data_IF_414604241406
#
_entry.id   IF_414604241406
#
_cell.length_a   1.000
_cell.length_b   1.000
_cell.length_c   1.000
_cell.angle_alpha   90.00
_cell.angle_beta   90.00
_cell.angle_gamma   90.00
#
_symmetry.space_group_name_H-M   'P 1'
#
loop_
_entity.id
_entity.type
_entity.pdbx_description
1 polymer ?
#
# COMPACT_ATOMS: atom_id res chain seq x y z
N UNK A 1 14.38 19.75 12.87
CA UNK A 1 15.69 19.61 11.26
C UNK A 1 14.58 19.44 10.15
N UNK A 2 13.27 18.67 10.18
CA UNK A 2 12.35 18.40 8.85
C UNK A 2 11.57 20.17 8.66
N UNK A 3 11.23 20.73 9.13
CA UNK A 3 10.10 22.25 9.32
C UNK A 3 11.74 23.16 8.44
N UNK A 4 12.67 22.85 9.21
CA UNK A 4 14.18 23.81 8.24
C UNK A 4 14.58 23.55 7.51
N UNK A 5 14.09 21.91 6.92
CA UNK A 5 15.15 21.10 6.08
C UNK A 5 14.20 21.55 4.95
N UNK A 6 12.85 21.24 4.48
CA UNK A 6 11.66 21.02 3.74
C UNK A 6 12.13 20.23 2.66
N UNK A 7 13.17 19.12 2.19
CA UNK A 7 13.30 18.86 0.94
C UNK A 7 12.18 17.90 0.44
N UNK A 8 11.39 17.18 2.05
CA UNK A 8 10.25 16.02 1.31
C UNK A 8 9.07 16.84 1.46
N UNK A 9 9.02 18.46 1.45
CA UNK A 9 7.51 18.87 1.06
C UNK A 9 6.96 17.96 -0.49
N UNK A 10 7.27 18.00 -1.37
CA UNK A 10 6.95 17.30 -2.58
C UNK A 10 6.78 15.97 -2.72
N UNK A 11 7.04 15.02 -1.60
CA UNK A 11 6.86 13.87 -1.85
C UNK A 11 5.29 13.22 -1.43
N UNK A 12 4.72 13.79 -0.51
CA UNK A 12 3.48 13.18 0.05
C UNK A 12 2.53 14.50 0.82
N UNK A 13 1.55 14.12 1.19
CA UNK A 13 0.87 15.24 2.10
C UNK A 13 1.17 15.22 3.44
N UNK A 14 1.89 14.62 3.96
CA UNK A 14 2.19 14.42 4.94
C UNK A 14 2.69 15.53 5.74
N UNK A 15 3.89 15.85 4.99
CA UNK A 15 4.59 16.92 4.91
C UNK A 15 4.33 18.22 4.81
N UNK A 16 3.82 18.80 4.27
CA UNK A 16 3.06 20.02 3.93
C UNK A 16 2.26 19.98 5.53
N UNK A 17 1.21 19.07 5.78
CA UNK A 17 0.67 19.58 7.18
C UNK A 17 1.55 19.17 8.11
N UNK A 18 2.68 18.71 8.37
CA UNK A 18 3.61 19.13 9.41
C UNK A 18 4.01 20.59 9.10
N UNK A 19 4.96 20.98 7.98
CA UNK A 19 4.80 22.51 7.77
C UNK A 19 4.13 23.52 8.08
N UNK A 20 2.63 23.31 7.44
CA UNK A 20 1.56 24.35 7.99
C UNK A 20 1.24 24.28 9.37
N UNK A 21 1.36 23.32 10.11
CA UNK A 21 0.58 23.20 11.59
C UNK A 21 2.00 24.01 12.49
N UNK A 22 3.25 24.13 12.01
CA UNK A 22 3.88 24.57 12.85
C UNK A 22 4.25 25.95 12.28
N UNK A 23 3.92 26.33 11.38
CA UNK A 23 3.83 27.78 10.63
C UNK A 23 2.85 28.74 10.70
N UNK A 24 1.17 27.77 10.98
CA UNK A 24 0.39 28.21 11.93
C UNK A 24 0.31 28.30 12.86
N UNK A 25 1.48 28.11 14.05
CA UNK A 25 1.23 27.63 15.53
C UNK A 25 1.72 29.26 15.93
N UNK A 26 1.57 29.78 17.03
CA UNK A 26 2.07 31.04 17.75
C UNK A 26 3.49 30.83 18.05
N UNK A 27 4.60 30.37 18.12
CA UNK A 27 5.63 30.54 18.09
C UNK A 27 5.89 29.76 16.91
N UNK A 28 5.68 29.64 16.04
CA UNK A 28 6.62 29.19 14.44
C UNK A 28 7.53 28.13 14.95
N UNK A 29 7.65 27.39 16.04
CA UNK A 29 8.15 26.01 16.48
C UNK A 29 6.93 24.61 17.06
N UNK A 30 7.61 23.66 17.01
CA UNK A 30 6.94 22.31 17.25
C UNK A 30 6.25 22.77 18.33
N UNK A 31 6.46 23.27 19.43
CA UNK A 31 6.31 23.40 20.88
C UNK A 31 4.86 24.30 20.83
N UNK A 32 4.42 25.01 19.93
CA UNK A 32 3.20 25.73 19.11
C UNK A 32 2.14 25.01 18.94
N UNK A 33 2.49 23.57 19.00
CA UNK A 33 1.01 22.38 18.00
C UNK A 33 1.04 21.95 18.78
N UNK A 34 -0.63 21.70 18.83
CA UNK A 34 -1.47 20.76 19.51
C UNK A 34 -1.18 19.53 19.68
N UNK A 35 -0.68 18.28 20.63
CA UNK A 35 -0.34 16.80 20.28
C UNK A 35 -1.14 16.33 19.27
N UNK A 36 -2.44 16.52 19.59
CA UNK A 36 -3.33 15.53 19.19
C UNK A 36 -3.67 15.94 17.23
N UNK A 37 -3.23 17.01 16.56
CA UNK A 37 -2.64 17.65 15.65
C UNK A 37 -1.61 16.87 14.72
N UNK A 38 -1.00 16.19 15.38
CA UNK A 38 0.22 15.34 14.88
C UNK A 38 -0.58 14.22 14.22
N UNK A 39 -1.73 13.73 14.83
CA UNK A 39 -2.24 12.73 14.20
C UNK A 39 -2.79 12.55 12.91
N UNK A 40 -2.83 13.93 12.29
CA UNK A 40 -3.05 14.41 10.82
C UNK A 40 -1.96 14.10 9.62
N UNK A 41 -0.78 14.36 10.71
CA UNK A 41 0.27 13.85 9.85
C UNK A 41 1.00 12.66 9.94
N UNK A 42 0.66 12.32 10.79
CA UNK A 42 0.44 10.28 11.08
C UNK A 42 -0.28 9.93 9.95
N UNK A 43 -1.93 10.25 9.75
CA UNK A 43 -2.75 9.52 9.07
C UNK A 43 -2.45 9.58 7.33
N UNK A 44 -2.04 10.88 6.85
CA UNK A 44 -0.93 11.00 5.58
C UNK A 44 0.25 10.50 4.69
N UNK A 45 0.32 10.01 5.99
CA UNK A 45 1.55 9.31 5.73
C UNK A 45 1.64 7.68 5.29
N UNK A 46 1.79 7.71 3.98
CA UNK A 46 2.00 6.56 3.05
C UNK A 46 2.88 5.18 2.91
N UNK A 47 3.59 5.24 4.08
CA UNK A 47 4.81 4.30 4.50
C UNK A 47 5.42 3.72 3.16
N UNK A 48 5.26 4.78 1.89
CA UNK A 48 6.05 4.68 1.16
C UNK A 48 7.65 4.40 0.77
N UNK A 49 8.34 4.96 1.92
CA UNK A 49 9.79 4.93 2.67
C UNK A 49 10.58 6.31 1.46
N UNK A 50 10.02 6.97 0.63
CA UNK A 50 11.02 7.89 -0.80
C UNK A 50 11.62 9.17 -0.12
N UNK A 51 10.95 9.27 1.17
CA UNK A 51 11.47 10.45 1.71
C UNK A 51 12.80 9.80 2.69
N UNK A 52 12.83 8.72 3.27
CA UNK A 52 14.24 8.08 3.91
C UNK A 52 15.09 7.31 2.85
N UNK A 53 14.38 7.21 1.48
CA UNK A 53 15.77 6.54 0.61
C UNK A 53 15.87 7.48 -0.30
N UNK A 54 15.32 8.66 -0.61
CA UNK A 54 16.46 9.72 -2.01
C UNK A 54 16.04 10.84 -1.79
N UNK A 55 15.37 11.04 -0.51
CA UNK A 55 15.25 12.69 -0.34
C UNK A 55 16.32 13.34 1.20
N UNK A 56 15.84 12.54 2.48
CA UNK A 56 16.39 12.66 3.48
C UNK A 56 17.97 12.80 3.57
N UNK A 57 18.80 13.69 3.41
CA UNK A 57 20.43 13.35 4.16
C UNK A 57 20.72 13.05 5.18
N UNK A 58 19.50 13.50 6.75
CA UNK A 58 19.82 12.67 7.85
C UNK A 58 19.57 11.33 7.99
N UNK A 59 19.96 10.57 7.05
CA UNK A 59 19.46 9.22 7.34
C UNK A 59 20.84 8.11 7.77
N UNK A 60 21.16 7.03 8.60
CA UNK A 60 22.23 6.25 8.29
C UNK A 60 23.02 6.45 7.20
N UNK A 61 24.29 6.70 7.36
CA UNK A 61 24.96 7.00 8.05
C UNK A 61 25.05 8.28 8.85
N UNK A 62 24.26 9.28 8.96
CA UNK A 62 24.48 10.19 9.32
C UNK A 62 24.00 10.73 10.81
N UNK A 63 24.75 11.01 11.92
CA UNK A 63 24.57 10.87 13.24
C UNK A 63 23.19 11.00 14.00
N UNK A 64 22.07 11.84 13.06
CA UNK A 64 20.94 12.11 14.13
C UNK A 64 20.05 10.89 13.31
N UNK A 65 20.51 9.58 12.42
CA UNK A 65 19.91 8.62 12.25
C UNK A 65 18.56 8.53 11.74
N UNK A 66 17.63 9.87 11.44
CA UNK A 66 16.76 10.12 11.43
C UNK A 66 15.56 9.30 10.26
N UNK A 67 15.07 8.88 10.97
CA UNK A 67 13.57 7.46 10.28
C UNK A 67 12.22 8.22 10.58
N UNK A 68 11.61 8.71 9.67
CA UNK A 68 10.07 9.53 9.37
C UNK A 68 9.60 8.33 9.40
N UNK A 69 9.41 7.41 8.32
CA UNK A 69 8.51 6.52 8.16
C UNK A 69 8.20 5.80 8.92
N UNK A 70 9.39 5.10 9.96
CA UNK A 70 9.47 4.42 11.24
C UNK A 70 8.74 4.99 12.43
N UNK A 71 8.89 6.37 12.35
CA UNK A 71 8.01 7.15 13.45
C UNK A 71 6.88 7.53 13.23
N UNK A 72 6.43 7.58 11.78
CA UNK A 72 5.11 7.48 11.55
C UNK A 72 4.07 6.47 11.86
N UNK A 73 4.89 4.94 11.45
CA UNK A 73 4.19 3.55 12.15
C UNK A 73 3.98 3.88 13.74
N UNK A 74 5.17 3.81 14.15
CA UNK A 74 4.85 3.87 15.53
C UNK A 74 3.44 4.80 15.97
N UNK A 75 3.42 6.24 15.59
CA UNK A 75 2.03 6.90 15.82
C UNK A 75 0.56 6.61 14.95
N UNK A 76 0.92 5.53 13.60
CA UNK A 76 -0.05 4.34 13.69
C UNK A 76 -0.99 3.33 14.18
N UNK A 77 0.48 2.59 14.73
CA UNK A 77 0.31 1.51 15.87
C UNK A 77 -0.47 1.98 16.85
N UNK A 78 0.20 3.23 17.53
CA UNK A 78 -0.55 3.72 19.10
C UNK A 78 -2.50 3.88 18.17
N UNK A 79 -2.41 4.73 17.64
CA UNK A 79 -3.87 4.96 17.27
C UNK A 79 -4.59 3.98 16.87
N UNK A 80 -3.82 3.00 16.22
CA UNK A 80 -4.73 1.76 15.85
C UNK A 80 -4.99 0.63 17.05
N UNK A 81 -3.95 0.75 18.45
CA UNK A 81 -4.76 -0.10 19.97
C UNK A 81 -5.40 1.08 20.39
N UNK A 82 -5.62 2.53 20.12
CA UNK A 82 -6.10 3.25 20.58
C UNK A 82 -8.08 3.58 20.17
N UNK A 83 -7.86 3.42 18.69
CA UNK A 83 -8.91 4.14 18.13
C UNK A 83 -9.89 3.00 17.86
N UNK A 84 -9.12 1.67 17.75
CA UNK A 84 -9.84 0.01 17.88
C UNK A 84 -10.61 -0.51 18.75
N UNK A 85 -11.13 0.19 19.55
CA UNK A 85 -12.25 0.01 20.64
C UNK A 85 -14.13 -0.85 20.07
N UNK A 86 -13.69 -0.63 18.45
CA UNK A 86 -15.26 -0.45 17.96
C UNK A 86 -15.33 -2.17 17.48
N UNK A 87 -15.96 -2.71 17.66
CA UNK A 87 -16.04 -4.25 16.96
C UNK A 87 -16.51 -3.99 15.76
N UNK A 88 -17.57 -2.89 15.50
CA UNK A 88 -17.67 -2.46 13.25
C UNK A 88 -16.65 -2.27 12.79
N UNK A 89 -15.54 -1.34 13.49
CA UNK A 89 -14.32 -1.10 12.80
C UNK A 89 -13.91 -1.71 12.34
N UNK A 90 -12.92 -2.66 13.52
CA UNK A 90 -12.39 -4.18 13.61
C UNK A 90 -12.65 -4.65 12.44
N UNK A 91 -13.60 -5.39 12.46
CA UNK A 91 -14.80 -5.78 11.60
C UNK A 91 -14.48 -5.48 9.74
N UNK A 92 -14.58 -3.96 9.70
CA UNK A 92 -14.57 -3.55 8.70
C UNK A 92 -12.91 -3.52 7.96
N UNK A 93 -12.40 -3.07 8.76
CA UNK A 93 -10.33 -2.78 9.00
C UNK A 93 -10.34 -4.65 8.22
N UNK A 94 -10.63 -5.35 9.25
CA UNK A 94 -9.77 -6.95 8.94
C UNK A 94 -10.59 -7.20 7.35
N UNK A 95 -11.67 -6.80 6.69
CA UNK A 95 -12.15 -7.08 5.61
C UNK A 95 -11.27 -6.36 4.55
N UNK A 96 -11.10 -5.21 4.69
CA UNK A 96 -10.49 -4.36 3.92
C UNK A 96 -8.80 -4.46 3.54
N UNK A 97 -8.40 -4.93 4.55
CA UNK A 97 -6.86 -5.80 4.49
C UNK A 97 -6.77 -6.85 4.07
N UNK A 98 -7.62 -8.01 4.34
CA UNK A 98 -7.74 -9.22 3.90
C UNK A 98 -7.52 -9.24 1.94
N UNK A 99 -6.49 -8.36 1.55
CA UNK A 99 -6.87 -8.43 0.08
C UNK A 99 -6.96 -9.77 -0.68
N UNK A 100 -5.86 -11.01 -0.06
CA UNK A 100 -6.18 -12.35 -0.90
C UNK A 100 -7.51 -13.00 -0.77
N UNK A 101 -7.91 -12.74 0.13
CA UNK A 101 -9.13 -13.32 0.93
C UNK A 101 -10.74 -12.34 -0.27
N UNK A 102 -10.54 -11.07 0.07
CA UNK A 102 -11.18 -10.54 -0.69
C UNK A 102 -11.43 -10.80 -2.33
N UNK A 103 -10.20 -10.46 -2.80
CA UNK A 103 -9.55 -10.95 -4.14
C UNK A 103 -10.22 -12.34 -4.82
N UNK A 104 -10.44 -13.45 -3.87
CA UNK A 104 -10.66 -14.66 -4.20
C UNK A 104 -12.25 -14.63 -4.31
N UNK A 105 -12.78 -13.83 -3.32
CA UNK A 105 -14.44 -13.58 -2.99
C UNK A 105 -15.05 -12.62 -4.35
N UNK A 106 -14.35 -11.33 -5.08
CA UNK A 106 -14.60 -10.96 -6.08
C UNK A 106 -14.30 -11.77 -7.11
N UNK A 107 -14.00 -12.88 -7.35
CA UNK A 107 -13.69 -13.55 -8.29
C UNK A 107 -15.13 -14.52 -9.07
N UNK A 108 -16.03 -14.96 -7.89
CA UNK A 108 -17.19 -15.33 -7.57
C UNK A 108 -18.20 -14.27 -8.85
N UNK A 109 -18.71 -15.32 -9.76
CA UNK A 109 -19.60 -14.99 -10.76
C UNK A 109 -20.48 -13.55 -9.97
N UNK A 110 -21.70 -14.14 -9.56
CA UNK A 110 -22.77 -13.29 -8.87
C UNK A 110 -22.03 -12.35 -8.02
N UNK A 111 -20.84 -12.35 -7.45
CA UNK A 111 -20.05 -11.28 -6.68
C UNK A 111 -19.57 -9.96 -7.49
N UNK A 112 -18.53 -10.95 -8.70
CA UNK A 112 -18.13 -9.69 -9.62
C UNK A 112 -19.48 -9.31 -10.31
N UNK A 113 -20.22 -9.52 -10.41
CA UNK A 113 -21.43 -8.96 -11.24
C UNK A 113 -21.93 -7.60 -10.23
N UNK A 114 -22.34 -7.86 -9.27
CA UNK A 114 -22.72 -6.87 -8.15
C UNK A 114 -21.58 -5.92 -7.78
N UNK A 115 -20.38 -6.04 -7.75
CA UNK A 115 -19.66 -5.06 -7.62
C UNK A 115 -19.25 -4.38 -8.42
N UNK A 116 -19.19 -4.86 -9.64
CA UNK A 116 -19.77 -3.92 -11.12
C UNK A 116 -20.71 -3.06 -11.09
N UNK A 117 -21.66 -3.53 -10.93
CA UNK A 117 -22.87 -2.75 -10.75
C UNK A 117 -22.72 -1.74 -9.65
N UNK A 118 -22.74 -1.72 -8.51
CA UNK A 118 -22.28 -0.71 -7.44
C UNK A 118 -21.14 0.26 -7.71
N UNK A 119 -19.80 -0.18 -8.23
CA UNK A 119 -18.52 0.36 -8.87
C UNK A 119 -19.30 1.51 -9.87
N UNK A 120 -20.19 1.44 -10.70
CA UNK A 120 -20.37 1.73 -11.88
C UNK A 120 -21.27 2.71 -11.64
N UNK A 121 -22.13 2.77 -11.06
CA UNK A 121 -23.47 3.72 -9.96
C UNK A 121 -22.96 4.51 -9.06
N UNK A 122 -22.89 5.66 -9.56
CA UNK A 122 -22.72 7.07 -8.48
C UNK A 122 -23.49 6.87 -7.28
N UNK A 123 -25.12 6.82 -7.63
CA UNK A 123 -25.53 6.37 -6.62
C UNK A 123 -26.00 5.35 -5.44
N UNK A 124 -24.95 3.76 -5.60
CA UNK A 124 -24.94 2.79 -4.94
C UNK A 124 -23.42 3.59 -4.66
N UNK A 125 -22.59 3.95 -4.98
CA UNK A 125 -21.41 4.32 -4.26
C UNK A 125 -21.63 5.43 -3.27
N UNK A 126 -22.65 6.13 -3.66
CA UNK A 126 -22.69 7.22 -2.02
C UNK A 126 -23.31 6.37 -1.13
N UNK A 127 -24.25 5.57 -1.27
CA UNK A 127 -24.53 4.19 -0.38
C UNK A 127 -23.63 3.81 0.21
N UNK A 128 -23.17 3.23 -0.15
CA UNK A 128 -21.63 2.00 -0.14
C UNK A 128 -20.44 2.62 0.59
N UNK A 129 -20.84 4.49 0.29
CA UNK A 129 -19.49 5.01 1.17
C UNK A 129 -20.04 5.54 2.81
N UNK A 130 -21.76 5.66 3.51
CA UNK A 130 -21.82 5.94 4.27
C UNK A 130 -21.74 3.89 4.87
N UNK A 131 -21.62 2.90 4.63
CA UNK A 131 -21.98 1.44 4.91
C UNK A 131 -20.00 1.56 5.39
N UNK A 132 -19.47 1.62 4.36
CA UNK A 132 -17.60 1.67 4.50
C UNK A 132 -16.70 2.10 4.92
N UNK A 133 -17.59 3.67 4.37
CA UNK A 133 -16.78 5.00 5.09
C UNK A 133 -15.21 5.12 3.83
N UNK A 134 -15.50 4.76 2.76
CA UNK A 134 -14.70 4.62 1.49
C UNK A 134 -15.06 6.30 1.07
N UNK A 135 -14.87 7.16 0.63
CA UNK A 135 -15.39 7.95 0.39
C UNK A 135 -16.03 7.67 -1.57
N UNK A 136 -17.07 8.26 -1.64
CA UNK A 136 -17.79 7.77 -2.89
C UNK A 136 -17.15 8.06 -4.41
N UNK A 137 -15.83 9.35 -4.12
CA UNK A 137 -15.62 9.05 -5.57
C UNK A 137 -13.78 8.23 -5.37
N UNK A 138 -13.75 7.98 -4.87
CA UNK A 138 -12.46 6.81 -4.34
C UNK A 138 -12.10 5.91 -5.51
N UNK A 139 -11.33 6.08 -6.85
CA UNK A 139 -11.18 4.89 -7.47
C UNK A 139 -11.37 3.40 -6.50
N UNK A 140 -12.30 2.82 -7.44
CA UNK A 140 -12.19 1.31 -6.81
C UNK A 140 -11.47 0.03 -7.13
N UNK A 141 -10.67 -0.59 -6.54
CA UNK A 141 -9.76 -1.30 -7.36
C UNK A 141 -10.83 -2.25 -8.69
N UNK A 142 -10.10 -2.81 -9.66
CA UNK A 142 -10.36 -3.66 -10.35
C UNK A 142 -10.31 -5.08 -9.89
N UNK A 143 -11.04 -6.19 -10.41
CA UNK A 143 -10.77 -7.63 -9.93
C UNK A 143 -10.46 -8.57 -11.27
N UNK A 144 -9.01 -8.92 -11.91
CA UNK A 144 -9.35 -9.61 -13.09
C UNK A 144 -9.09 -10.91 -12.54
N UNK A 145 -9.23 -11.93 -13.43
CA UNK A 145 -8.36 -13.32 -13.34
C UNK A 145 -7.28 -13.39 -12.75
N UNK A 146 -6.93 -14.24 -12.17
CA UNK A 146 -5.49 -14.57 -11.24
C UNK A 146 -4.57 -14.52 -12.17
N UNK A 147 -3.39 -14.42 -11.95
CA UNK A 147 -2.07 -14.35 -12.67
C UNK A 147 -1.61 -16.08 -13.43
N UNK A 148 -2.18 -16.65 -12.54
CA UNK A 148 -2.29 -18.73 -12.78
C UNK A 148 -3.06 -18.66 -13.74
N UNK A 149 -4.32 -18.08 -14.40
CA UNK A 149 -4.60 -18.12 -15.67
C UNK A 149 -4.31 -17.34 -16.29
N UNK A 150 -3.30 -16.36 -16.58
CA UNK A 150 -3.11 -15.84 -17.54
C UNK A 150 -1.52 -15.95 -18.04
N UNK A 151 -0.86 -17.26 -17.03
CA UNK A 151 0.47 -17.71 -17.58
C UNK A 151 0.35 -18.59 -18.83
N UNK A 152 0.54 -18.05 -20.19
CA UNK A 152 0.16 -18.53 -21.53
C UNK A 152 1.04 -19.96 -21.01
N UNK A 153 0.51 -21.14 -21.30
CA UNK A 153 1.38 -22.22 -21.00
C UNK A 153 2.66 -22.37 -22.06
N UNK A 154 2.75 -21.32 -23.03
CA UNK A 154 3.57 -21.21 -23.62
C UNK A 154 3.80 -19.43 -23.98
N UNK A 155 4.92 -19.26 -23.43
CA UNK A 155 5.37 -17.26 -23.58
C UNK A 155 4.96 -17.63 -24.92
N UNK A 156 4.55 -16.55 -25.86
CA UNK A 156 4.81 -16.37 -27.34
C UNK A 156 6.12 -15.99 -27.22
N UNK A 157 6.73 -16.52 -28.55
CA UNK A 157 7.97 -16.68 -28.44
C UNK A 157 8.93 -15.39 -28.62
N UNK A 158 9.79 -15.31 -27.03
CA UNK A 158 10.34 -14.13 -26.89
C UNK A 158 11.76 -14.22 -27.27
N UNK A 159 12.81 -13.47 -27.77
CA UNK A 159 13.82 -13.75 -28.39
C UNK A 159 14.86 -13.55 -27.51
N UNK A 160 15.41 -14.79 -26.75
CA UNK A 160 16.66 -14.96 -25.58
C UNK A 160 17.45 -14.47 -25.99
N UNK A 161 17.92 -13.23 -26.16
CA UNK A 161 19.73 -12.57 -25.94
C UNK A 161 20.90 -13.72 -25.51
N UNK A 162 21.23 -14.06 -24.24
CA UNK A 162 22.06 -14.62 -23.52
C UNK A 162 21.43 -15.62 -22.43
N UNK A 163 21.42 -16.70 -22.70
CA UNK A 163 21.22 -17.68 -21.47
C UNK A 163 21.72 -16.62 -19.77
N UNK A 164 21.50 -16.60 -18.60
CA UNK A 164 22.15 -16.45 -17.39
C UNK A 164 22.24 -17.85 -16.83
N UNK A 165 23.19 -18.11 -15.81
CA UNK A 165 23.28 -18.96 -14.86
C UNK A 165 21.99 -18.76 -13.32
N UNK A 166 21.56 -17.36 -13.45
CA UNK A 166 21.24 -17.00 -12.77
C UNK A 166 19.45 -17.51 -12.20
N UNK A 167 18.80 -17.88 -11.32
CA UNK A 167 17.27 -18.15 -11.57
C UNK A 167 16.59 -17.17 -10.06
N UNK A 168 15.62 -16.81 -11.14
CA UNK A 168 14.28 -15.96 -9.78
C UNK A 168 13.10 -16.62 -10.05
N UNK A 169 12.58 -16.59 -8.36
CA UNK A 169 11.69 -16.94 -7.71
C UNK A 169 10.87 -15.49 -7.42
N UNK A 170 9.44 -15.11 -8.46
CA UNK A 170 8.87 -13.92 -9.01
C UNK A 170 8.13 -14.02 -7.39
N UNK A 171 8.02 -13.15 -6.72
CA UNK A 171 6.48 -12.85 -5.41
C UNK A 171 5.55 -11.99 -6.18
N UNK A 172 4.81 -12.65 -6.60
CA UNK A 172 3.44 -11.45 -7.39
C UNK A 172 2.92 -10.89 -6.44
N UNK A 173 2.49 -10.90 -5.10
CA UNK A 173 1.99 -10.29 -4.09
C UNK A 173 0.36 -10.15 -4.38
N UNK A 174 -0.24 -9.85 -3.61
CA UNK A 174 -2.07 -9.58 -3.79
C UNK A 174 -2.38 -9.02 -4.82
N UNK A 175 -2.24 -7.66 -5.39
CA UNK A 175 -2.59 -6.67 -6.73
C UNK A 175 -2.02 -7.60 -7.62
N UNK A 176 -0.82 -8.18 -8.05
CA UNK A 176 -0.46 -8.85 -9.40
C UNK A 176 -1.29 -9.78 -9.61
N UNK A 177 -1.65 -10.35 -8.37
CA UNK A 177 -2.60 -11.94 -8.62
C UNK A 177 -3.90 -11.34 -9.03
N UNK A 178 -4.77 -10.30 -8.27
CA UNK A 178 -6.16 -10.51 -8.29
C UNK A 178 -6.73 -9.32 -9.28
N UNK A 179 -5.62 -8.16 -9.18
CA UNK A 179 -5.65 -6.70 -9.90
C UNK A 179 -5.64 -6.48 -11.14
N UNK A 180 -3.92 -6.94 -11.27
CA UNK A 180 -3.17 -6.73 -12.54
C UNK A 180 -2.76 -7.66 -12.71
N UNK A 181 -2.93 -8.89 -13.72
CA UNK A 181 -2.33 -10.27 -13.90
C UNK A 181 -0.82 -9.61 -14.73
N UNK A 182 -1.09 -8.56 -16.32
CA UNK A 182 -0.39 -8.55 -17.22
C UNK A 182 1.40 -7.98 -16.15
N UNK A 183 1.38 -6.77 -15.38
CA UNK A 183 2.22 -6.62 -14.21
C UNK A 183 3.58 -7.85 -14.37
N UNK A 184 2.87 -9.21 -13.72
CA UNK A 184 3.83 -10.45 -13.63
C UNK A 184 4.27 -11.09 -15.05
N UNK A 185 3.01 -10.84 -15.91
CA UNK A 185 3.36 -11.77 -17.16
C UNK A 185 4.80 -11.15 -17.70
N UNK A 186 4.38 -9.34 -17.99
CA UNK A 186 5.33 -8.65 -18.75
C UNK A 186 6.44 -8.69 -18.11
N UNK A 187 6.62 -8.79 -16.60
CA UNK A 187 8.31 -8.90 -15.62
C UNK A 187 8.36 -10.41 -16.12
N UNK A 188 7.59 -11.39 -16.48
CA UNK A 188 8.24 -12.89 -16.55
C UNK A 188 9.03 -12.81 -18.29
N UNK A 189 8.34 -11.97 -19.02
CA UNK A 189 8.67 -12.06 -20.65
C UNK A 189 10.55 -10.99 -20.56
N UNK A 190 10.43 -10.15 -19.63
CA UNK A 190 11.58 -9.17 -19.62
C UNK A 190 12.78 -10.33 -18.94
N UNK A 191 12.07 -11.51 -18.16
CA UNK A 191 13.62 -11.57 -17.61
C UNK A 191 13.34 -13.04 -18.80
N UNK A 192 12.92 -13.80 -19.15
CA UNK A 192 12.77 -14.60 -20.31
C UNK A 192 13.55 -13.76 -21.26
N UNK A 193 13.52 -12.44 -21.75
CA UNK A 193 14.00 -12.22 -22.63
C UNK A 193 15.79 -11.93 -22.88
N UNK A 194 15.70 -11.57 -21.38
CA UNK A 194 17.24 -11.56 -20.68
C UNK A 194 17.85 -12.51 -20.50
N UNK A 195 17.36 -14.29 -20.94
CA UNK A 195 17.70 -15.36 -20.56
C UNK A 195 17.77 -16.06 -18.95
N UNK A 196 17.05 -15.02 -18.23
CA UNK A 196 16.96 -15.35 -16.99
C UNK A 196 15.39 -16.34 -16.62
N UNK A 197 15.82 -17.93 -16.16
CA UNK A 197 15.12 -18.81 -15.93
C UNK A 197 14.30 -18.09 -14.43
N UNK A 198 13.29 -17.92 -14.83
CA UNK A 198 12.06 -17.22 -13.66
C UNK A 198 11.05 -18.75 -13.25
N UNK A 199 10.36 -18.33 -12.05
CA UNK A 199 9.56 -19.04 -11.98
C UNK A 199 8.69 -18.53 -10.32
N UNK A 200 7.05 -18.37 -10.76
CA UNK A 200 5.81 -17.89 -9.98
C UNK A 200 5.80 -18.48 -8.35
N UNK A 201 6.02 -18.06 -7.88
CA UNK A 201 5.40 -18.04 -6.31
C UNK A 201 4.12 -18.68 -6.31
N UNK A 202 3.75 -19.89 -6.24
CA UNK A 202 2.59 -20.26 -6.04
C UNK A 202 1.50 -19.82 -4.86
N UNK A 203 2.51 -20.14 -3.75
CA UNK A 203 1.85 -20.01 -2.39
C UNK A 203 2.04 -18.97 -1.42
N UNK A 204 3.08 -18.30 -2.61
CA UNK A 204 2.89 -16.32 -1.74
C UNK A 204 1.63 -16.03 -1.20
N UNK A 205 1.82 -15.60 0.61
CA UNK A 205 0.85 -14.52 1.09
C UNK A 205 1.11 -13.37 0.33
N UNK A 206 -0.25 -12.38 1.28
CA UNK A 206 -0.15 -10.79 1.34
C UNK A 206 1.36 -10.63 2.21
N UNK A 207 1.94 -9.33 1.77
CA UNK A 207 3.03 -8.76 2.19
C UNK A 207 2.67 -8.17 3.27
N UNK A 208 1.62 -7.86 3.63
CA UNK A 208 0.87 -7.13 5.29
C UNK A 208 0.80 -5.81 4.88
N UNK A 209 1.11 -5.11 3.72
CA UNK A 209 1.36 -3.81 3.81
C UNK A 209 0.08 -3.26 4.00
N UNK A 210 -1.25 -3.67 3.83
CA UNK A 210 -2.64 -2.83 3.87
C UNK A 210 -2.82 -3.02 5.86
N UNK A 211 -2.39 -3.87 6.35
CA UNK A 211 -2.57 -4.40 7.82
C UNK A 211 -1.11 -2.96 8.32
N UNK A 212 0.29 -3.34 7.72
CA UNK A 212 1.05 -2.14 8.30
C UNK A 212 0.55 -0.79 8.20
N UNK A 213 0.23 -0.47 6.82
CA UNK A 213 0.07 1.21 6.78
C UNK A 213 -1.60 1.65 7.88
N UNK A 214 -2.80 0.47 8.19
CA UNK A 214 -3.15 0.73 9.45
C UNK A 214 -2.63 0.79 10.74
N UNK A 215 -1.42 0.26 10.98
CA UNK A 215 -0.90 -0.25 12.25
C UNK A 215 -1.06 -1.16 12.81
N UNK A 216 -1.70 -2.41 12.27
CA UNK A 216 -1.94 -3.43 12.94
C UNK A 216 -0.60 -4.31 12.85
N UNK A 217 0.59 -3.63 13.72
CA UNK A 217 1.55 -4.79 13.92
C UNK A 217 1.57 -6.28 13.93
N UNK A 218 0.43 -6.48 15.57
CA UNK A 218 -0.08 -7.58 15.42
C UNK A 218 -0.38 -8.98 14.40
N UNK A 219 -1.19 -8.30 13.57
CA UNK A 219 -1.71 -8.91 12.09
C UNK A 219 -0.64 -9.64 11.62
N UNK A 220 0.13 -8.12 11.47
CA UNK A 220 1.33 -8.19 10.75
C UNK A 220 2.02 -9.55 10.93
N UNK A 221 2.93 -9.53 11.80
CA UNK A 221 3.71 -10.48 12.42
C UNK A 221 3.18 -11.80 12.39
N UNK A 222 1.81 -12.21 12.26
CA UNK A 222 1.25 -13.66 11.56
C UNK A 222 1.21 -13.89 10.55
N UNK A 223 1.67 -13.40 9.24
CA UNK A 223 1.43 -13.46 8.23
C UNK A 223 2.86 -14.07 7.77
#
# INVERSE_FOLDING_TARGET
VCHTCRRCVSLCESFPTLFDLIDESDTFELDGVDNNDFQKVVDECYMCDLCYQTKCPYVPPHPWALDFPHLMLRGKAIAYEEKNKSLKKRARDSVITSTDRLGKLMKLPLIDITYKAISSSPTARKVASKLTGVHAEAPWPNFEKSVEQYIPKKLDKVQVTEKTTGKVAVFTGCYCRNNDANLANDLLKVLEHNGVEAKLMMNDKCCGMPKLDLGDLKSVEKL
#
